data_IF_658508573100
#
_entry.id   IF_658508573100
#
_cell.length_a   1.000
_cell.length_b   1.000
_cell.length_c   1.000
_cell.angle_alpha   90.00
_cell.angle_beta   90.00
_cell.angle_gamma   90.00
#
_symmetry.space_group_name_H-M   'P 1'
#
loop_
_entity.id
_entity.type
_entity.pdbx_description
1 polymer ?
#
# COMPACT_ATOMS: atom_id res chain seq x y z
N UNK A 1 -8.22 -7.98 -24.75
CA UNK A 1 -9.19 -8.59 -23.91
C UNK A 1 -9.16 -8.13 -22.70
N UNK A 2 -10.48 -8.49 -22.47
CA UNK A 2 -11.12 -7.79 -21.35
C UNK A 2 -10.21 -7.55 -19.72
N UNK A 3 -10.00 -6.21 -19.73
CA UNK A 3 -8.97 -6.25 -18.06
C UNK A 3 -9.64 -5.45 -17.25
N UNK A 4 -9.56 -5.84 -16.06
CA UNK A 4 -10.74 -5.75 -14.74
C UNK A 4 -9.77 -5.13 -14.16
N UNK A 5 -9.65 -3.80 -13.59
CA UNK A 5 -8.78 -3.28 -12.49
C UNK A 5 -10.02 -3.63 -10.97
N UNK A 6 -9.04 -4.17 -10.27
CA UNK A 6 -9.71 -4.24 -8.62
C UNK A 6 -9.15 -3.59 -7.53
N UNK A 7 -9.97 -3.05 -6.61
CA UNK A 7 -9.57 -2.73 -5.35
C UNK A 7 -9.89 -3.26 -4.57
N UNK A 8 -9.29 -3.88 -3.12
CA UNK A 8 -9.50 -5.01 -2.44
C UNK A 8 -8.59 -4.42 -1.28
N UNK A 9 -9.64 -4.63 0.21
CA UNK A 9 -8.83 -4.71 1.49
C UNK A 9 -8.39 -5.67 2.24
N UNK A 10 -7.13 -5.30 3.05
CA UNK A 10 -6.49 -6.88 3.76
C UNK A 10 -6.09 -5.98 5.23
N UNK A 11 -7.04 -6.69 5.97
CA UNK A 11 -7.23 -6.58 7.15
C UNK A 11 -7.38 -7.96 8.28
N UNK A 12 -7.05 -7.84 9.57
CA UNK A 12 -6.79 -8.63 10.57
C UNK A 12 -6.15 -9.74 10.18
N UNK A 13 -6.00 -11.04 10.13
CA UNK A 13 -4.72 -12.06 10.70
C UNK A 13 -4.05 -12.08 9.21
N UNK A 14 -4.63 -11.96 8.21
CA UNK A 14 -4.15 -11.72 7.00
C UNK A 14 -3.08 -10.85 6.29
N UNK A 15 -3.27 -9.26 7.95
CA UNK A 15 -2.15 -8.73 7.87
C UNK A 15 -0.84 -9.27 7.25
N UNK A 16 -0.56 -10.60 8.34
CA UNK A 16 0.89 -11.30 8.78
C UNK A 16 1.15 -12.86 7.37
N UNK A 17 0.67 -12.58 6.52
CA UNK A 17 1.28 -13.58 5.75
C UNK A 17 2.41 -12.62 4.40
N UNK A 18 2.89 -13.82 3.85
CA UNK A 18 4.16 -12.88 3.17
C UNK A 18 2.99 -12.12 1.75
N UNK A 19 3.85 -11.39 0.74
CA UNK A 19 3.04 -11.06 -0.31
C UNK A 19 3.00 -12.15 -1.36
N UNK A 20 4.53 -13.09 -1.04
CA UNK A 20 3.85 -14.36 -2.17
C UNK A 20 2.58 -15.01 -1.65
N UNK A 21 2.53 -15.43 -0.65
CA UNK A 21 1.21 -16.58 0.35
C UNK A 21 0.15 -15.65 -0.54
N UNK A 22 0.01 -13.89 -0.23
CA UNK A 22 -1.26 -13.10 -0.64
C UNK A 22 -1.53 -13.66 -2.29
N UNK A 23 -0.65 -13.62 -3.12
CA UNK A 23 -0.84 -14.07 -4.57
C UNK A 23 -1.49 -15.62 -4.64
N UNK A 24 -0.65 -16.12 -3.56
CA UNK A 24 -1.39 -17.81 -3.79
C UNK A 24 -2.54 -17.77 -3.28
N UNK A 25 -3.11 -17.02 -2.52
CA UNK A 25 -4.70 -16.83 -1.54
C UNK A 25 -5.52 -16.18 -2.93
N UNK A 26 -5.24 -15.50 -3.27
CA UNK A 26 -5.89 -14.75 -4.43
C UNK A 26 -5.79 -15.50 -6.00
N UNK A 27 -4.77 -16.62 -6.19
CA UNK A 27 -4.93 -17.15 -7.56
C UNK A 27 -5.80 -18.57 -6.79
N UNK A 28 -5.86 -18.89 -5.90
CA UNK A 28 -6.55 -19.91 -5.44
C UNK A 28 -7.87 -19.57 -5.73
N UNK A 29 -8.39 -18.35 -5.12
CA UNK A 29 -10.09 -17.66 -4.74
C UNK A 29 -10.70 -17.48 -6.47
N UNK A 30 -9.40 -16.84 -7.32
CA UNK A 30 -9.88 -16.39 -8.72
C UNK A 30 -10.66 -17.92 -9.23
N UNK A 31 -9.60 -18.90 -8.70
CA UNK A 31 -10.06 -20.36 -9.76
C UNK A 31 -11.11 -20.99 -8.91
N UNK A 32 -11.90 -20.83 -7.45
CA UNK A 32 -12.99 -21.59 -6.99
C UNK A 32 -14.10 -20.54 -6.96
N UNK A 33 -14.19 -19.39 -8.02
CA UNK A 33 -14.70 -18.37 -8.11
C UNK A 33 -15.16 -18.58 -9.25
N UNK A 34 -14.66 -19.73 -10.28
CA UNK A 34 -14.77 -20.10 -11.48
C UNK A 34 -15.02 -18.34 -12.31
N UNK A 35 -14.11 -17.64 -11.73
CA UNK A 35 -13.76 -16.11 -12.97
C UNK A 35 -13.10 -16.96 -14.47
N UNK A 36 -13.24 -16.36 -15.51
CA UNK A 36 -12.88 -16.78 -16.36
C UNK A 36 -11.62 -15.69 -16.66
N UNK A 37 -10.38 -16.28 -16.25
CA UNK A 37 -9.31 -15.51 -16.39
C UNK A 37 -8.17 -16.36 -17.28
N UNK A 38 -7.70 -15.75 -18.26
CA UNK A 38 -6.69 -16.00 -18.64
C UNK A 38 -5.30 -16.09 -18.02
N UNK A 39 -4.82 -17.39 -19.16
CA UNK A 39 -3.29 -17.94 -18.43
C UNK A 39 -2.14 -17.84 -19.32
N UNK A 40 -0.83 -17.78 -18.84
CA UNK A 40 0.24 -17.66 -19.37
C UNK A 40 0.12 -18.60 -20.56
N UNK A 41 0.74 -19.07 -21.79
CA UNK A 41 0.86 -19.93 -22.46
C UNK A 41 2.59 -20.77 -22.55
N UNK A 42 2.51 -21.16 -21.43
CA UNK A 42 3.87 -21.39 -20.86
C UNK A 42 3.80 -22.98 -20.16
N UNK A 43 4.74 -23.66 -20.05
CA UNK A 43 4.59 -25.60 -19.22
C UNK A 43 3.95 -25.07 -18.06
N UNK A 44 4.03 -24.14 -17.12
CA UNK A 44 3.37 -23.50 -15.56
C UNK A 44 2.15 -22.60 -15.98
N UNK A 45 1.05 -22.58 -16.84
CA UNK A 45 0.37 -21.60 -16.67
C UNK A 45 0.06 -21.09 -15.48
N UNK A 46 -0.22 -19.84 -15.53
CA UNK A 46 -0.37 -19.11 -14.16
C UNK A 46 -1.70 -17.69 -15.00
N UNK A 47 -2.22 -17.64 -13.64
CA UNK A 47 -3.46 -16.46 -14.11
C UNK A 47 -2.51 -15.32 -14.40
N UNK A 48 -3.21 -14.47 -15.63
CA UNK A 48 -2.32 -13.37 -15.47
C UNK A 48 -3.08 -12.04 -14.82
N UNK A 49 -2.52 -11.90 -13.75
CA UNK A 49 -2.84 -10.72 -12.53
C UNK A 49 -1.43 -10.07 -11.89
N UNK A 50 -2.03 -8.94 -12.26
CA UNK A 50 -0.87 -7.91 -12.12
C UNK A 50 -1.05 -7.38 -10.23
N UNK A 51 -0.25 -7.00 -9.75
CA UNK A 51 -0.59 -6.23 -8.18
C UNK A 51 0.44 -4.88 -8.17
N UNK A 52 -0.45 -3.93 -7.28
CA UNK A 52 -0.11 -2.97 -6.98
C UNK A 52 1.31 -3.12 -6.52
N UNK A 53 2.30 -2.15 -5.94
CA UNK A 53 3.35 -2.55 -5.30
C UNK A 53 3.20 -3.10 -3.77
N UNK A 54 4.17 -3.94 -3.84
CA UNK A 54 3.53 -4.85 -2.36
C UNK A 54 3.85 -3.93 -0.72
N UNK A 55 2.60 -4.63 -0.08
CA UNK A 55 2.47 -4.10 0.93
C UNK A 55 3.05 -4.83 1.98
N UNK A 56 3.72 -3.93 3.47
CA UNK A 56 4.78 -4.67 4.25
C UNK A 56 3.81 -5.85 5.25
N UNK A 57 4.68 -6.49 5.66
CA UNK A 57 4.00 -7.64 6.68
C UNK A 57 3.95 -6.84 7.98
N UNK A 58 2.62 -7.45 8.64
CA UNK A 58 2.02 -6.77 9.47
C UNK A 58 1.03 -5.23 9.57
N UNK A 59 1.09 -5.11 7.87
CA UNK A 59 0.67 -4.10 7.51
C UNK A 59 -0.77 -4.32 7.36
N UNK A 60 -1.71 -3.34 7.58
CA UNK A 60 -3.15 -3.30 6.78
C UNK A 60 -3.45 -2.60 6.05
N UNK A 61 -4.36 -2.48 5.03
CA UNK A 61 -4.83 -1.84 3.84
C UNK A 61 -6.22 -1.84 3.52
N UNK A 62 -6.45 -0.88 3.31
CA UNK A 62 -7.97 -0.56 2.65
C UNK A 62 -8.02 -0.42 1.47
N UNK A 63 -6.97 -0.08 0.13
CA UNK A 63 -7.02 -0.17 -1.09
C UNK A 63 -6.03 -0.32 -1.79
N UNK A 64 -5.35 -1.88 -1.42
CA UNK A 64 -4.70 -2.15 -2.46
C UNK A 64 -4.95 -3.00 -3.77
N UNK A 65 -4.25 -2.76 -4.92
CA UNK A 65 -4.83 -3.11 -6.27
C UNK A 65 -4.31 -3.71 -6.88
N UNK A 66 -5.55 -4.87 -7.73
CA UNK A 66 -4.63 -5.68 -8.77
C UNK A 66 -5.54 -5.43 -10.05
N UNK A 67 -4.69 -5.85 -11.52
CA UNK A 67 -5.60 -6.15 -12.62
C UNK A 67 -5.70 -7.77 -12.84
N UNK A 68 -6.80 -7.83 -13.56
CA UNK A 68 -6.81 -9.24 -13.73
C UNK A 68 -7.64 -9.41 -15.30
N UNK A 69 -6.36 -10.56 -15.82
CA UNK A 69 -6.80 -10.33 -17.29
C UNK A 69 -8.57 -11.44 -17.47
N UNK A 70 -8.99 -10.94 -18.18
CA UNK A 70 -10.48 -12.00 -18.57
C UNK A 70 -10.17 -12.78 -19.86
N UNK A 71 -10.28 -14.17 -19.65
CA UNK A 71 -10.32 -14.47 -20.99
C UNK A 71 -12.10 -13.86 -22.37
N UNK A 72 -13.08 -13.74 -21.40
CA UNK A 72 -14.09 -13.25 -21.79
C UNK A 72 -14.76 -12.07 -20.95
N UNK A 73 -15.78 -11.13 -21.36
CA UNK A 73 -15.94 -10.32 -20.36
C UNK A 73 -17.54 -11.38 -19.22
N UNK A 74 -17.33 -10.58 -18.37
CA UNK A 74 -18.20 -11.10 -17.56
C UNK A 74 -19.11 -9.88 -16.57
N UNK A 75 -20.33 -9.92 -15.90
CA UNK A 75 -20.73 -8.48 -15.35
C UNK A 75 -19.89 -8.15 -13.81
N UNK A 76 -19.35 -6.53 -13.63
CA UNK A 76 -18.38 -5.93 -12.92
C UNK A 76 -19.06 -6.80 -11.57
N UNK A 77 -20.47 -6.91 -11.00
CA UNK A 77 -21.20 -7.22 -9.78
C UNK A 77 -21.07 -8.35 -9.63
N UNK A 78 -21.39 -9.31 -10.45
CA UNK A 78 -21.08 -11.04 -10.41
C UNK A 78 -19.95 -11.17 -10.50
N UNK A 79 -18.34 -10.69 -11.01
CA UNK A 79 -17.05 -10.75 -10.63
C UNK A 79 -16.96 -10.48 -8.86
N UNK A 80 -17.34 -9.29 -8.35
CA UNK A 80 -17.14 -9.16 -7.03
C UNK A 80 -17.82 -10.09 -6.15
N UNK A 81 -19.10 -10.37 -6.54
CA UNK A 81 -19.83 -11.78 -5.68
C UNK A 81 -19.20 -12.37 -5.27
N UNK A 82 -18.54 -13.23 -6.59
CA UNK A 82 -18.02 -14.50 -6.77
C UNK A 82 -16.57 -14.23 -6.11
N UNK A 83 -15.72 -13.05 -6.16
CA UNK A 83 -14.23 -13.05 -5.74
C UNK A 83 -14.59 -13.24 -4.13
N UNK A 84 -15.64 -12.58 -3.54
CA UNK A 84 -15.95 -11.99 -2.24
C UNK A 84 -16.45 -13.22 -1.46
N UNK A 85 -16.96 -13.81 -2.24
CA UNK A 85 -17.76 -15.39 -1.88
C UNK A 85 -16.52 -16.46 -1.39
N UNK A 86 -15.53 -16.44 -2.24
CA UNK A 86 -14.28 -16.75 -2.26
C UNK A 86 -13.07 -16.38 -1.58
N UNK A 87 -12.98 -15.26 -0.80
CA UNK A 87 -12.22 -14.98 -0.27
C UNK A 87 -12.26 -15.58 1.15
N UNK A 88 -11.07 -15.39 1.61
CA UNK A 88 -11.08 -15.80 3.18
C UNK A 88 -11.11 -14.56 3.92
N UNK A 89 -11.39 -14.29 5.38
CA UNK A 89 -11.69 -13.43 6.31
C UNK A 89 -11.05 -12.57 6.19
N UNK A 90 -11.02 -11.18 5.95
CA UNK A 90 -9.72 -10.16 6.19
C UNK A 90 -9.43 -9.72 4.63
N UNK A 91 -9.77 -10.21 3.32
CA UNK A 91 -9.81 -9.98 2.30
C UNK A 91 -11.00 -10.00 1.57
N UNK A 92 -10.82 -8.31 1.29
CA UNK A 92 -12.54 -8.34 0.55
C UNK A 92 -12.59 -6.84 -0.81
N UNK A 93 -12.76 -7.59 -1.78
CA UNK A 93 -12.91 -6.55 -2.87
C UNK A 93 -13.93 -5.19 -2.62
N UNK A 94 -13.90 -4.45 -2.68
CA UNK A 94 -14.52 -3.04 -2.57
C UNK A 94 -14.57 -2.61 -3.73
N UNK A 95 -14.60 -2.60 -5.24
CA UNK A 95 -14.57 -1.97 -6.43
C UNK A 95 -13.91 -2.54 -7.31
N UNK A 96 -14.28 -2.70 -8.44
CA UNK A 96 -13.98 -3.12 -9.81
C UNK A 96 -14.37 -2.14 -10.66
N UNK A 97 -13.63 -2.48 -11.85
CA UNK A 97 -13.81 -1.69 -13.15
C UNK A 97 -13.37 -2.25 -14.43
N UNK A 98 -13.70 -2.41 -15.57
CA UNK A 98 -13.02 -2.74 -16.72
C UNK A 98 -12.19 -0.89 -17.15
N UNK A 99 -10.98 -1.61 -17.53
CA UNK A 99 -10.18 -0.22 -18.03
C UNK A 99 -9.45 -0.35 -19.64
N UNK A 100 -9.13 0.36 -20.01
CA UNK A 100 -9.18 0.13 -21.68
C UNK A 100 -7.79 -0.46 -21.99
N UNK A 101 -7.76 -1.60 -23.37
CA UNK A 101 -6.83 -2.02 -23.43
C UNK A 101 -5.42 -1.30 -23.65
N UNK A 102 -4.52 -2.37 -23.26
CA UNK A 102 -2.99 -1.30 -23.07
C UNK A 102 -2.93 -0.22 -22.24
N UNK A 103 -3.24 -0.40 -21.38
CA UNK A 103 -3.14 0.70 -20.21
C UNK A 103 -2.30 0.48 -19.19
N UNK A 104 -1.34 1.61 -18.92
CA UNK A 104 -0.20 1.29 -18.23
C UNK A 104 -0.45 0.04 -16.79
N UNK A 105 0.44 -0.50 -16.37
CA UNK A 105 0.56 -1.13 -15.17
C UNK A 105 0.62 -0.87 -13.88
N UNK A 106 -0.21 -1.24 -12.96
CA UNK A 106 -0.35 -0.99 -11.46
C UNK A 106 1.17 -0.19 -10.93
N UNK A 107 2.15 -1.03 -11.37
CA UNK A 107 3.59 -0.73 -10.74
C UNK A 107 4.07 0.19 -11.78
N UNK A 108 3.64 0.60 -12.79
CA UNK A 108 4.00 1.98 -13.89
C UNK A 108 3.27 3.14 -13.55
N UNK A 109 2.25 2.74 -12.85
CA UNK A 109 1.35 4.23 -12.31
C UNK A 109 1.00 4.46 -10.96
N UNK A 110 1.31 3.87 -10.50
CA UNK A 110 1.14 3.95 -9.16
C UNK A 110 2.65 4.71 -8.35
N UNK A 111 3.14 6.23 -7.76
CA UNK A 111 4.04 6.32 -7.18
C UNK A 111 3.56 7.13 -5.80
N UNK A 112 2.63 7.33 -5.28
CA UNK A 112 2.12 7.39 -3.90
C UNK A 112 1.23 6.76 -3.37
N UNK A 113 1.21 6.68 -1.91
CA UNK A 113 0.34 6.19 -1.14
C UNK A 113 -0.05 6.66 0.30
N UNK A 114 -1.09 6.82 0.37
CA UNK A 114 -1.62 7.39 1.61
C UNK A 114 -1.69 6.51 2.82
N UNK A 115 -1.31 6.50 4.22
CA UNK A 115 -1.24 5.48 5.19
C UNK A 115 -1.79 6.88 6.33
N UNK A 116 -2.41 5.60 6.97
CA UNK A 116 -2.38 6.22 8.35
C UNK A 116 -1.86 5.52 9.52
N UNK A 117 -1.08 6.36 10.67
CA UNK A 117 -0.01 5.54 11.68
C UNK A 117 -0.97 6.17 12.68
N UNK A 118 -0.86 5.14 14.23
CA UNK A 118 -1.28 5.39 15.25
C UNK A 118 -0.08 4.54 15.85
N UNK A 119 0.39 5.10 17.33
CA UNK A 119 1.14 4.76 18.25
C UNK A 119 1.21 4.84 19.44
N UNK A 120 1.42 4.45 20.57
CA UNK A 120 1.39 4.99 22.06
C UNK A 120 2.73 5.43 22.07
N UNK A 121 2.99 6.31 23.10
CA UNK A 121 4.22 6.82 23.82
C UNK A 121 4.47 5.89 25.05
N UNK A 122 5.57 5.30 25.04
CA UNK A 122 5.73 3.91 26.05
C UNK A 122 5.56 4.74 27.66
N UNK A 123 6.20 5.93 27.82
CA UNK A 123 6.12 6.99 28.82
C UNK A 123 5.59 8.63 27.87
N UNK A 124 4.15 9.15 28.81
CA UNK A 124 3.57 9.93 28.66
C UNK A 124 4.81 11.41 29.23
N UNK A 125 4.44 12.35 29.14
CA UNK A 125 5.20 13.64 29.20
C UNK A 125 4.76 15.05 28.59
N UNK A 126 5.57 16.09 28.97
CA UNK A 126 5.78 17.39 28.06
C UNK A 126 6.56 17.20 27.19
N UNK A 127 5.78 18.07 25.84
CA UNK A 127 7.24 18.22 24.62
C UNK A 127 7.30 17.26 23.44
N UNK A 128 6.37 16.13 23.76
CA UNK A 128 6.34 15.42 22.40
C UNK A 128 5.63 15.98 21.23
N UNK A 129 4.90 17.29 21.24
CA UNK A 129 4.23 17.89 20.41
C UNK A 129 5.14 18.89 19.81
N UNK A 130 5.94 19.29 20.10
CA UNK A 130 7.42 20.45 19.61
C UNK A 130 8.16 19.13 19.31
N UNK A 131 8.70 18.00 19.69
CA UNK A 131 9.83 17.04 19.15
C UNK A 131 9.17 16.77 17.80
N UNK A 132 7.44 16.59 17.80
CA UNK A 132 7.32 15.70 16.42
C UNK A 132 7.38 16.56 15.45
N UNK A 133 6.94 17.77 16.05
CA UNK A 133 7.06 19.11 15.29
C UNK A 133 8.20 19.56 14.41
N UNK A 134 9.30 19.67 15.44
CA UNK A 134 10.52 19.93 14.89
C UNK A 134 10.69 18.40 14.18
N UNK A 135 10.80 17.84 14.22
CA UNK A 135 11.59 16.39 13.03
C UNK A 135 10.55 16.63 11.52
N UNK A 136 9.46 17.09 11.62
CA UNK A 136 8.81 17.18 9.90
C UNK A 136 8.89 18.64 9.56
N UNK A 137 9.17 19.70 10.19
CA UNK A 137 9.85 20.69 9.95
C UNK A 137 10.95 21.02 9.32
N UNK A 138 12.03 19.93 9.53
CA UNK A 138 13.34 19.39 9.16
C UNK A 138 13.68 19.87 7.87
N UNK A 139 14.86 20.12 7.19
CA UNK A 139 15.07 20.37 5.63
C UNK A 139 15.79 19.67 5.09
N UNK A 140 16.14 18.54 6.06
CA UNK A 140 16.93 17.16 5.34
C UNK A 140 16.52 16.15 6.67
N UNK A 141 16.11 14.69 6.23
CA UNK A 141 16.13 13.89 7.21
C UNK A 141 16.80 12.49 6.38
N UNK A 142 18.34 12.25 7.01
CA UNK A 142 18.63 10.83 6.49
C UNK A 142 18.49 9.73 7.06
N UNK A 143 17.89 8.46 6.22
CA UNK A 143 17.95 6.93 6.67
C UNK A 143 18.88 6.44 6.13
N UNK A 144 19.26 5.45 6.53
CA UNK A 144 20.24 4.26 6.10
C UNK A 144 19.61 3.06 5.10
N UNK A 145 20.09 3.03 3.94
CA UNK A 145 19.14 1.79 3.05
C UNK A 145 20.17 1.08 3.00
N UNK A 146 20.03 -0.71 3.03
CA UNK A 146 20.93 -1.17 2.44
C UNK A 146 20.18 -2.31 1.29
N UNK A 147 21.14 -2.10 -0.03
CA UNK A 147 20.69 -2.94 -1.38
C UNK A 147 21.01 -3.93 -0.93
N UNK A 148 20.07 -4.31 -2.14
CA UNK A 148 20.49 -6.19 -2.24
C UNK A 148 21.77 -6.82 -2.41
N UNK A 149 22.71 -6.01 -2.29
CA UNK A 149 24.31 -6.12 -2.78
C UNK A 149 24.93 -5.98 -1.66
N UNK A 150 24.07 -5.61 -0.36
CA UNK A 150 24.99 -5.07 0.76
C UNK A 150 24.98 -3.75 1.25
N UNK A 151 25.65 -2.94 0.17
CA UNK A 151 25.96 -1.70 -0.29
C UNK A 151 24.54 -0.41 1.06
N UNK A 152 25.06 -0.07 2.16
CA UNK A 152 24.86 1.31 2.53
C UNK A 152 24.47 2.18 1.92
N UNK A 153 23.83 3.15 2.23
CA UNK A 153 22.89 4.01 1.50
C UNK A 153 22.82 4.99 2.44
N UNK A 154 23.12 6.72 2.50
CA UNK A 154 21.84 7.35 3.20
C UNK A 154 21.15 8.17 1.80
N UNK A 155 19.77 7.77 2.26
CA UNK A 155 18.92 8.48 1.61
C UNK A 155 18.17 9.70 2.10
N UNK A 156 17.98 10.73 1.48
CA UNK A 156 17.31 12.12 2.44
C UNK A 156 15.68 11.77 2.06
N UNK A 157 15.39 11.56 3.28
CA UNK A 157 13.30 11.43 3.44
C UNK A 157 12.55 12.34 3.21
N UNK A 158 13.34 13.29 3.32
CA UNK A 158 11.99 14.32 3.39
C UNK A 158 11.30 15.14 1.79
N UNK A 159 12.09 14.53 0.41
CA UNK A 159 11.20 14.62 -0.49
C UNK A 159 10.56 13.83 -0.70
N UNK A 160 10.46 12.54 -0.08
CA UNK A 160 9.71 11.26 0.04
C UNK A 160 8.36 11.30 0.76
N UNK A 161 8.20 12.49 1.63
CA UNK A 161 7.35 13.26 2.59
C UNK A 161 6.75 13.70 1.76
N UNK A 162 5.26 13.04 0.85
CA UNK A 162 4.59 13.85 -0.31
C UNK A 162 3.87 14.74 0.29
N UNK A 163 3.06 14.62 1.67
CA UNK A 163 1.69 15.41 2.26
C UNK A 163 1.86 14.57 3.44
N UNK A 164 1.64 15.94 4.30
CA UNK A 164 1.41 16.03 6.01
C UNK A 164 0.16 16.01 5.75
N UNK A 165 -1.04 15.46 5.51
CA UNK A 165 -2.37 15.60 6.21
C UNK A 165 -3.07 15.89 7.26
N UNK A 166 -2.72 15.02 8.48
CA UNK A 166 -3.27 15.22 10.04
C UNK A 166 -1.37 14.90 10.62
N UNK A 167 -1.11 15.50 11.65
CA UNK A 167 -0.13 15.06 13.41
C UNK A 167 -0.94 15.49 13.98
N UNK A 168 -1.42 14.39 14.53
CA UNK A 168 -1.74 14.55 16.04
C UNK A 168 -1.34 13.85 16.78
N UNK A 169 -0.81 14.99 18.25
CA UNK A 169 0.26 14.21 19.26
C UNK A 169 -0.83 14.97 20.59
N UNK A 170 -1.08 14.00 21.57
CA UNK A 170 -2.12 14.19 22.30
C UNK A 170 -2.00 13.35 23.56
N UNK A 171 -1.44 13.23 24.84
CA UNK A 171 -1.00 12.90 25.47
C UNK A 171 -0.35 11.39 25.69
N UNK A 172 -0.71 10.31 25.47
CA UNK A 172 -0.07 9.22 25.04
C UNK A 172 0.28 8.51 23.63
N UNK A 173 -0.82 9.26 22.67
CA UNK A 173 -1.15 8.97 21.78
C UNK A 173 -0.87 9.62 20.40
N UNK A 174 -0.04 8.98 19.38
CA UNK A 174 0.43 9.74 18.14
C UNK A 174 -0.55 9.44 17.00
N UNK A 175 -1.38 9.86 16.10
CA UNK A 175 -1.45 9.90 14.92
C UNK A 175 -1.30 11.01 13.40
N UNK A 176 -1.02 9.95 12.94
CA UNK A 176 0.06 10.82 11.54
C UNK A 176 -0.78 9.89 10.66
N UNK A 177 -1.55 10.66 9.36
CA UNK A 177 -2.33 10.56 8.03
C UNK A 177 -0.65 11.87 6.99
N UNK A 178 -0.35 10.46 6.26
CA UNK A 178 0.55 10.72 5.54
C UNK A 178 0.38 10.41 3.92
N UNK A 179 0.86 11.19 3.36
CA UNK A 179 0.96 10.65 1.67
C UNK A 179 2.67 10.36 1.40
N UNK A 180 3.12 9.23 1.31
CA UNK A 180 4.36 8.46 0.85
C UNK A 180 5.01 8.61 -0.66
N UNK A 181 5.43 8.40 -0.84
CA UNK A 181 6.44 8.22 -2.22
C UNK A 181 6.25 6.43 -1.83
N UNK A 182 5.95 5.73 -2.78
CA UNK A 182 6.04 4.61 -3.43
C UNK A 182 6.35 4.54 -5.04
N UNK A 183 7.01 3.00 -4.94
CA UNK A 183 7.25 2.57 -6.88
C UNK A 183 9.01 1.87 -6.25
N UNK A 184 9.07 2.12 -8.02
CA UNK A 184 9.83 1.19 -8.29
C UNK A 184 11.22 1.83 -7.94
N UNK A 185 11.10 3.39 -8.58
CA UNK A 185 12.18 4.32 -8.39
C UNK A 185 12.68 4.56 -7.01
N UNK A 186 11.74 5.37 -6.06
CA UNK A 186 11.56 5.77 -4.65
C UNK A 186 10.51 5.39 -4.01
N UNK A 187 10.46 4.44 -2.86
CA UNK A 187 9.77 3.80 -1.94
C UNK A 187 9.88 4.19 -0.46
N UNK A 188 9.12 5.27 0.50
CA UNK A 188 9.52 5.54 1.88
C UNK A 188 8.30 4.69 2.21
N UNK A 189 8.60 3.40 3.52
CA UNK A 189 8.03 3.04 4.27
C UNK A 189 7.87 3.80 5.71
N UNK A 190 6.33 3.35 6.26
CA UNK A 190 6.02 4.40 7.33
C UNK A 190 6.86 3.94 8.34
N UNK A 191 7.33 2.47 8.20
CA UNK A 191 7.90 1.82 9.35
C UNK A 191 9.37 2.71 9.22
N UNK A 192 10.04 2.72 8.35
CA UNK A 192 11.60 3.36 8.22
C UNK A 192 11.45 5.24 8.68
N UNK A 193 10.15 5.59 8.24
CA UNK A 193 9.61 7.09 9.22
C UNK A 193 9.97 6.85 10.40
N UNK A 194 9.11 5.97 11.17
CA UNK A 194 8.48 5.96 12.40
C UNK A 194 10.34 5.40 13.23
N UNK A 195 11.11 4.51 12.59
CA UNK A 195 12.48 4.64 12.92
C UNK A 195 13.06 5.62 13.36
N UNK A 196 13.03 6.56 11.70
CA UNK A 196 14.06 8.34 12.03
C UNK A 196 13.34 8.75 13.04
N UNK A 197 12.19 9.33 13.27
CA UNK A 197 11.36 9.64 14.30
C UNK A 197 11.85 9.46 15.44
N UNK A 198 11.81 8.13 15.72
CA UNK A 198 12.51 7.70 17.66
C UNK A 198 14.00 7.82 17.19
N UNK A 199 14.75 7.86 16.39
CA UNK A 199 16.17 8.14 16.60
C UNK A 199 16.33 9.34 17.01
N UNK A 200 15.39 10.47 15.97
CA UNK A 200 15.48 12.19 16.30
C UNK A 200 15.07 12.28 17.53
N UNK A 201 13.67 12.29 17.91
CA UNK A 201 13.17 12.36 19.10
C UNK A 201 13.49 11.29 19.84
N UNK A 202 13.86 10.73 21.07
CA UNK A 202 14.08 9.80 21.76
C UNK A 202 12.64 9.07 22.29
N UNK A 203 11.47 9.48 21.83
CA UNK A 203 10.30 8.89 21.90
C UNK A 203 10.28 7.08 21.31
N UNK A 204 10.22 6.39 22.65
CA UNK A 204 9.57 5.40 22.44
C UNK A 204 8.68 4.92 22.17
N UNK A 205 7.94 4.39 20.93
CA UNK A 205 6.36 4.53 20.55
C UNK A 205 6.50 2.77 20.71
N UNK A 206 4.65 2.85 21.26
CA UNK A 206 4.50 1.40 21.42
C UNK A 206 3.28 1.16 20.42
N UNK A 207 2.63 -0.15 20.24
CA UNK A 207 1.65 -0.40 20.17
C UNK A 207 1.02 0.22 18.08
N UNK A 208 2.03 0.30 17.75
CA UNK A 208 1.98 0.51 16.09
C UNK A 208 1.52 0.21 15.49
N UNK A 209 0.41 0.83 14.59
CA UNK A 209 -0.69 0.15 13.65
C UNK A 209 -0.25 1.36 12.63
N UNK A 210 -0.26 0.55 11.71
CA UNK A 210 -0.16 1.25 10.14
C UNK A 210 -1.04 0.39 9.38
N UNK A 211 -1.82 1.62 8.73
CA UNK A 211 -2.45 0.93 7.76
C UNK A 211 -2.59 2.01 6.00
N UNK A 212 -2.51 1.28 5.24
CA UNK A 212 -2.51 2.11 3.72
C UNK A 212 -3.60 1.67 3.66
N UNK A 213 -3.83 3.43 3.52
CA UNK A 213 -5.72 3.53 2.77
C UNK A 213 -5.60 3.82 1.64
N UNK A 214 -4.90 4.09 0.51
CA UNK A 214 -4.86 3.69 -0.70
C UNK A 214 -3.72 4.06 -1.75
N UNK A 215 -3.53 3.55 -2.92
CA UNK A 215 -2.72 3.79 -3.92
C UNK A 215 -3.18 4.42 -4.85
N UNK A 216 -1.87 5.59 -5.09
CA UNK A 216 -2.55 6.51 -5.81
C UNK A 216 -1.37 6.99 -7.28
N UNK A 217 -1.72 8.11 -7.68
CA UNK A 217 -0.78 8.42 -8.78
C UNK A 217 -0.75 10.07 -8.67
N UNK A 218 0.42 10.35 -8.24
CA UNK A 218 0.39 11.78 -8.11
C UNK A 218 0.91 12.52 -10.11
N UNK A 219 0.66 13.44 -9.98
CA UNK A 219 0.69 14.49 -11.52
C UNK A 219 0.03 15.81 -10.87
N UNK A 220 1.55 16.45 -11.07
CA UNK A 220 1.88 17.98 -10.41
C UNK A 220 1.55 17.58 -9.10
N UNK A 221 0.86 18.25 -8.45
CA UNK A 221 0.17 18.78 -7.35
C UNK A 221 -1.13 18.12 -6.65
N UNK A 222 -1.64 17.39 -7.85
CA UNK A 222 -2.58 16.24 -7.53
C UNK A 222 -2.49 14.98 -7.46
N UNK A 223 -3.32 14.36 -6.88
CA UNK A 223 -3.49 12.66 -6.64
C UNK A 223 -4.66 12.29 -6.65
N UNK A 224 -4.43 10.73 -8.28
CA UNK A 224 -5.21 10.60 -8.27
C UNK A 224 -5.44 8.56 -8.08
N UNK A 225 -6.84 8.16 -8.01
CA UNK A 225 -6.67 6.60 -8.11
C UNK A 225 -6.02 6.25 -9.08
N UNK A 226 -5.99 4.91 -8.90
CA UNK A 226 -5.52 4.11 -10.54
C UNK A 226 -7.17 3.91 -11.15
N UNK A 227 -8.37 4.23 -11.03
CA UNK A 227 -9.69 4.48 -11.76
C UNK A 227 -9.60 5.41 -12.10
N UNK A 228 -9.37 6.65 -11.51
CA UNK A 228 -9.37 7.91 -12.06
C UNK A 228 -8.37 8.51 -13.55
N UNK A 229 -7.49 7.59 -14.02
CA UNK A 229 -6.41 7.66 -14.80
C UNK A 229 -7.01 7.87 -16.25
N UNK A 230 -8.20 7.53 -15.85
CA UNK A 230 -9.22 7.49 -18.03
C UNK A 230 -9.67 7.52 -18.03
N UNK A 231 -10.22 8.80 -16.98
CA UNK A 231 -11.47 9.73 -16.68
C UNK A 231 -10.59 10.77 -16.98
#
# INVERSE_FOLDING_TARGET
>A
MPLVRVEYEKKGRVAYISHLDLIRVIQRAVRRAGIPVEYTKGFNPHAKISFGPALALGTESCGEMMDVQLEKEMEVKNFIERMNASFPDGIRVTKAEYIPDGSASLTALINAAEYTVQAEYRQGGSGQEGRVSDFFNRREIYIEKTSKKGKKRLIDIVPMILEQKNIEVGGRRLSLDLILETGNERNLKPADLLFSLRAYTGLELENVRIQRQSLLIKRGEKYFTPFQVFK
#
